data_IF_257323997222
#
_entry.id   IF_257323997222
#
_cell.length_a   1.000
_cell.length_b   1.000
_cell.length_c   1.000
_cell.angle_alpha   90.00
_cell.angle_beta   90.00
_cell.angle_gamma   90.00
#
_symmetry.space_group_name_H-M   'P 1'
#
loop_
_entity.id
_entity.type
_entity.pdbx_description
1 polymer ?
#
# COMPACT_ATOMS: atom_id res chain seq x y z
N UNK A 1 -6.48 -13.93 -1.02
CA UNK A 1 -4.99 -12.74 -1.00
C UNK A 1 -5.42 -11.58 -2.10
N UNK A 2 -5.04 -10.46 -1.95
CA UNK A 2 -5.43 -8.88 -2.86
C UNK A 2 -4.15 -8.44 -2.75
N UNK A 3 -4.17 -7.72 -3.90
CA UNK A 3 -2.77 -6.78 -4.22
C UNK A 3 -3.56 -5.23 -3.16
N UNK A 4 -2.89 -4.86 -2.71
CA UNK A 4 -3.13 -3.04 -2.11
C UNK A 4 -2.00 -2.10 -3.06
N UNK A 5 -3.20 -0.95 -3.63
CA UNK A 5 -2.67 0.08 -4.61
C UNK A 5 -2.64 1.09 -3.53
N UNK A 6 -1.17 1.95 -3.29
CA UNK A 6 -1.24 2.44 -2.59
C UNK A 6 -1.33 3.90 -2.74
N UNK A 7 -2.64 4.48 -2.11
CA UNK A 7 -2.40 6.54 -2.61
C UNK A 7 -1.05 7.06 -3.02
N UNK A 8 -0.62 7.54 -4.08
CA UNK A 8 -0.13 8.13 -4.43
C UNK A 8 0.89 9.30 -3.57
N UNK A 9 -0.54 10.00 -3.52
CA UNK A 9 -0.14 11.76 -2.32
C UNK A 9 -0.35 11.43 -1.01
N UNK A 10 -0.50 10.26 -0.36
CA UNK A 10 -0.41 9.61 1.09
C UNK A 10 1.38 9.46 0.98
N UNK A 11 2.03 8.49 -0.15
CA UNK A 11 3.60 8.06 -0.24
C UNK A 11 4.07 9.36 -0.76
N UNK A 12 3.85 10.11 -1.04
CA UNK A 12 4.56 11.59 -1.65
C UNK A 12 4.64 12.15 -0.36
N UNK A 13 3.67 12.36 0.69
CA UNK A 13 3.95 12.95 1.93
C UNK A 13 4.63 12.26 2.89
N UNK A 14 4.50 10.67 3.22
CA UNK A 14 5.69 9.70 3.58
C UNK A 14 7.12 10.33 3.32
N UNK A 15 7.71 10.11 1.61
CA UNK A 15 8.65 11.07 1.55
C UNK A 15 9.23 12.02 1.35
N UNK A 16 8.05 13.09 1.54
CA UNK A 16 8.37 14.52 1.65
C UNK A 16 8.90 14.92 3.45
N UNK A 17 8.25 13.81 4.42
CA UNK A 17 8.53 14.00 5.47
C UNK A 17 9.98 14.11 6.05
N UNK A 18 10.49 13.31 5.08
CA UNK A 18 12.37 12.96 5.58
C UNK A 18 13.21 14.07 5.24
N UNK A 19 13.09 14.86 4.16
CA UNK A 19 13.38 16.43 4.02
C UNK A 19 13.05 17.16 5.01
N UNK A 20 11.91 16.98 5.82
CA UNK A 20 11.94 18.04 6.57
C UNK A 20 12.62 17.95 8.22
N UNK A 21 12.14 19.03 9.05
CA UNK A 21 12.76 19.13 10.14
C UNK A 21 11.74 18.47 11.14
N UNK A 22 12.76 17.23 12.01
CA UNK A 22 11.83 16.98 13.12
C UNK A 22 11.75 15.13 13.17
N UNK A 23 10.78 14.78 13.36
CA UNK A 23 10.93 12.82 13.50
C UNK A 23 9.82 12.70 12.19
N UNK A 24 10.72 12.18 10.89
CA UNK A 24 9.65 12.03 9.91
C UNK A 24 9.06 10.52 9.97
N UNK A 25 8.40 10.06 9.32
CA UNK A 25 7.07 8.73 8.87
C UNK A 25 8.20 8.12 8.44
N UNK A 26 7.71 6.44 8.69
CA UNK A 26 8.83 5.21 8.24
C UNK A 26 9.20 5.84 6.80
N UNK A 27 10.55 5.31 6.25
CA UNK A 27 10.92 5.76 4.99
C UNK A 27 10.53 4.47 4.36
N UNK A 28 10.57 4.89 3.03
CA UNK A 28 9.38 3.74 2.41
C UNK A 28 10.83 3.72 1.07
N UNK A 29 11.66 2.56 1.11
CA UNK A 29 12.70 2.42 0.47
C UNK A 29 12.17 1.63 -1.02
N UNK A 30 12.65 2.14 -2.27
CA UNK A 30 12.97 1.66 -3.33
C UNK A 30 13.58 0.56 -4.45
N UNK A 31 13.23 -0.20 -4.57
CA UNK A 31 12.14 -0.23 -4.94
C UNK A 31 11.15 -1.27 -4.16
N UNK A 32 12.02 -1.73 -3.11
CA UNK A 32 11.50 -2.84 -1.92
C UNK A 32 11.67 -2.16 -0.51
N UNK A 33 10.42 -1.78 0.06
CA UNK A 33 10.02 -1.16 1.19
C UNK A 33 10.57 -2.05 2.57
N UNK A 34 10.29 -3.42 2.55
CA UNK A 34 10.11 -4.39 3.43
C UNK A 34 11.57 -3.92 4.21
N UNK A 35 11.07 -3.80 5.79
CA UNK A 35 12.53 -3.14 6.37
C UNK A 35 12.75 -4.40 7.86
N UNK A 36 12.07 -5.48 7.75
CA UNK A 36 11.67 -6.76 8.38
C UNK A 36 11.61 -8.09 7.82
N UNK A 37 12.45 -9.26 8.29
CA UNK A 37 12.11 -10.49 7.24
C UNK A 37 10.90 -10.88 6.93
N UNK A 38 10.04 -10.60 8.09
CA UNK A 38 8.62 -10.66 7.74
C UNK A 38 8.00 -9.16 7.77
N UNK A 39 6.95 -8.55 7.35
CA UNK A 39 6.09 -6.98 7.22
C UNK A 39 5.00 -7.82 7.63
N UNK A 40 3.97 -7.08 8.73
CA UNK A 40 2.77 -7.32 9.33
C UNK A 40 2.13 -5.50 9.50
N UNK A 41 1.56 -4.78 8.31
CA UNK A 41 1.48 -3.66 8.50
C UNK A 41 -0.41 -3.52 8.62
N UNK A 42 -0.46 -2.91 9.75
CA UNK A 42 -2.08 -3.24 9.87
C UNK A 42 -2.95 -2.76 8.75
N UNK A 43 -3.78 -3.46 8.03
CA UNK A 43 -5.12 -2.77 7.69
C UNK A 43 -6.72 -2.62 8.05
N UNK A 44 -7.23 -1.35 7.83
CA UNK A 44 -7.98 -0.71 8.84
C UNK A 44 -9.17 -0.38 7.68
N UNK A 45 -10.42 -0.97 8.49
CA UNK A 45 -11.85 0.13 7.74
C UNK A 45 -12.42 0.31 9.24
N UNK A 46 -12.85 1.58 9.20
CA UNK A 46 -13.41 2.30 10.17
C UNK A 46 -13.28 2.10 11.54
N UNK A 47 -12.06 2.16 11.86
CA UNK A 47 -11.24 2.04 13.15
C UNK A 47 -11.22 0.28 13.27
N UNK A 48 -11.85 -0.82 12.44
CA UNK A 48 -11.21 -1.86 13.07
C UNK A 48 -10.22 -2.78 12.38
N UNK A 49 -9.58 -3.33 12.34
CA UNK A 49 -8.66 -3.79 11.37
C UNK A 49 -9.30 -4.78 10.74
N UNK A 50 -9.70 -5.24 9.65
CA UNK A 50 -9.79 -6.46 8.63
C UNK A 50 -8.56 -6.92 7.90
N UNK A 51 -7.24 -6.41 7.71
CA UNK A 51 -6.59 -7.07 6.91
C UNK A 51 -4.83 -6.71 7.43
N UNK A 52 -3.96 -6.92 6.64
CA UNK A 52 -3.01 -7.11 7.09
C UNK A 52 -1.65 -6.88 5.65
N UNK A 53 -0.67 -6.11 5.12
CA UNK A 53 -0.04 -6.19 4.23
C UNK A 53 1.06 -7.09 4.73
N UNK A 54 1.69 -7.69 3.76
CA UNK A 54 2.63 -8.71 4.26
C UNK A 54 4.03 -8.38 3.38
N UNK A 55 3.98 -7.97 1.91
CA UNK A 55 5.13 -7.42 0.79
C UNK A 55 5.21 -6.59 0.42
N UNK A 56 5.90 -5.86 0.28
CA UNK A 56 5.66 -4.43 -0.15
C UNK A 56 6.64 -4.03 -1.53
N UNK A 57 6.36 -3.42 -2.67
CA UNK A 57 7.06 -3.12 -3.96
C UNK A 57 6.58 -1.84 -4.69
N UNK A 58 7.73 -1.45 -5.27
CA UNK A 58 7.57 -0.40 -6.07
C UNK A 58 7.45 -0.76 -7.66
N UNK A 59 6.50 -0.87 -8.48
CA UNK A 59 6.45 -1.46 -9.99
C UNK A 59 6.51 0.26 -10.59
N UNK A 60 7.62 -0.17 -11.15
CA UNK A 60 7.95 0.88 -12.26
C UNK A 60 6.87 0.68 -13.48
N UNK A 61 6.35 -0.39 -14.03
CA UNK A 61 5.25 -0.49 -15.30
C UNK A 61 4.07 0.03 -14.68
N UNK A 62 3.67 -0.24 -13.24
CA UNK A 62 2.68 0.62 -13.05
C UNK A 62 2.56 1.86 -12.50
N UNK A 63 3.52 2.15 -12.03
CA UNK A 63 4.34 3.70 -11.30
C UNK A 63 3.93 3.62 -10.11
N UNK A 64 3.41 2.70 -9.17
CA UNK A 64 2.44 3.03 -7.86
C UNK A 64 3.26 1.68 -6.90
N UNK A 65 3.41 1.85 -5.96
CA UNK A 65 3.58 1.25 -4.61
C UNK A 65 2.46 -0.15 -4.37
N UNK A 66 2.75 -0.87 -4.59
CA UNK A 66 1.62 -1.81 -4.31
C UNK A 66 2.14 -2.89 -3.51
N UNK A 67 1.63 -3.34 -2.16
CA UNK A 67 1.85 -4.73 -1.15
C UNK A 67 0.93 -6.06 -1.51
N UNK A 68 1.16 -7.23 -1.23
CA UNK A 68 0.62 -8.25 -1.43
C UNK A 68 0.38 -8.08 0.33
N UNK A 69 -1.12 -8.75 0.68
CA UNK A 69 -2.12 -8.99 1.72
C UNK A 69 -3.16 -9.78 1.91
N UNK A 70 -4.16 -10.04 2.91
CA UNK A 70 -5.34 -10.28 3.14
C UNK A 70 -5.79 -9.88 3.80
N UNK A 71 -6.80 -9.60 3.42
CA UNK A 71 -8.10 -8.78 4.18
C UNK A 71 -9.67 -9.88 4.65
N UNK A 72 -10.11 -9.46 5.36
CA UNK A 72 -11.55 -10.18 5.59
C UNK A 72 -12.00 -10.54 4.59
N UNK A 73 -13.88 -11.35 4.17
CA UNK A 73 -14.29 -11.86 3.41
C UNK A 73 -15.02 -10.97 2.82
N UNK A 74 -15.34 -10.02 3.62
CA UNK A 74 -16.20 -8.82 3.32
C UNK A 74 -15.67 -7.84 2.59
N UNK A 75 -14.44 -7.61 2.42
CA UNK A 75 -13.78 -6.68 1.41
C UNK A 75 -13.60 -6.83 0.41
N UNK A 76 -14.75 -6.14 -0.52
CA UNK A 76 -14.41 -5.92 -1.80
C UNK A 76 -13.46 -4.99 -2.43
N UNK A 77 -12.89 -5.98 -3.79
CA UNK A 77 -12.04 -5.08 -4.41
C UNK A 77 -12.64 -3.66 -5.11
N UNK A 78 -11.91 -2.79 -4.84
CA UNK A 78 -12.17 -1.33 -5.01
C UNK A 78 -12.30 -0.77 -4.20
N UNK A 79 -12.40 -0.80 -2.98
CA UNK A 79 -12.64 -1.06 -1.76
C UNK A 79 -11.40 0.53 -1.22
N UNK A 80 -11.28 1.40 -0.88
CA UNK A 80 -10.11 2.20 -0.12
C UNK A 80 -10.26 1.85 1.05
N UNK A 81 -9.20 1.20 1.89
CA UNK A 81 -8.87 0.96 3.41
C UNK A 81 -8.31 1.98 4.13
N UNK A 82 -6.99 1.86 5.17
CA UNK A 82 -6.73 2.85 5.72
C UNK A 82 -5.40 1.76 5.80
N UNK A 83 -4.48 2.10 5.39
CA UNK A 83 -2.76 1.04 5.73
C UNK A 83 -1.75 1.41 6.91
N UNK A 84 -1.84 1.43 7.99
CA UNK A 84 -1.04 1.82 9.40
C UNK A 84 0.64 1.21 8.79
N UNK A 85 1.07 2.60 8.30
CA UNK A 85 2.65 2.98 7.92
C UNK A 85 4.03 2.78 8.80
N UNK A 86 4.50 2.21 9.35
CA UNK A 86 5.44 2.23 10.65
C UNK A 86 5.09 1.53 11.50
N UNK A 87 6.31 1.40 12.76
CA UNK A 87 6.64 1.22 13.70
C UNK A 87 4.91 1.75 15.66
N UNK A 88 4.18 1.98 16.11
CA UNK A 88 4.14 2.64 16.82
C UNK A 88 5.05 3.31 18.00
N UNK A 89 5.65 2.58 18.26
CA UNK A 89 7.11 2.50 18.96
C UNK A 89 8.53 2.43 18.59
N UNK A 90 9.42 2.84 18.36
CA UNK A 90 10.72 2.78 18.25
C UNK A 90 10.99 0.97 18.83
N UNK A 91 11.65 0.13 17.80
CA UNK A 91 12.04 -0.87 17.97
C UNK A 91 13.49 -0.78 17.71
N UNK A 92 14.05 -1.72 18.61
CA UNK A 92 15.17 -2.07 18.87
C UNK A 92 15.96 -2.95 16.89
N UNK A 93 15.38 -2.45 16.75
CA UNK A 93 15.71 -3.12 15.10
C UNK A 93 16.90 -2.06 14.12
N UNK A 94 17.92 -2.81 13.56
CA UNK A 94 18.84 -1.97 12.99
C UNK A 94 18.54 -1.39 11.88
N UNK A 95 17.53 -2.10 11.00
CA UNK A 95 16.98 -1.44 10.03
C UNK A 95 15.59 -0.31 9.80
N UNK A 96 15.36 0.08 11.20
CA UNK A 96 14.44 1.29 11.63
C UNK A 96 14.99 2.45 12.10
N UNK A 97 15.12 3.71 11.07
CA UNK A 97 15.26 4.81 11.55
C UNK A 97 13.97 5.28 12.81
N UNK A 98 14.57 6.25 13.64
CA UNK A 98 13.26 7.25 14.33
C UNK A 98 12.12 7.58 13.49
N UNK A 99 10.84 7.35 13.44
CA UNK A 99 10.07 7.76 12.87
C UNK A 99 8.38 7.41 13.57
N UNK A 100 7.31 7.97 13.17
CA UNK A 100 6.39 8.60 13.77
C UNK A 100 5.53 7.15 12.71
N UNK A 101 4.22 7.13 13.37
CA UNK A 101 3.63 6.17 12.40
C UNK A 101 2.50 6.75 11.55
N UNK A 102 2.42 6.97 10.14
CA UNK A 102 1.26 7.32 9.45
C UNK A 102 0.19 6.16 8.60
N UNK A 103 -1.20 7.05 8.74
CA UNK A 103 -1.97 6.72 7.46
C UNK A 103 -1.76 6.92 6.13
N UNK A 104 -1.62 5.54 5.81
CA UNK A 104 -1.47 5.21 3.90
C UNK A 104 -3.01 4.66 3.79
N UNK A 105 -3.49 5.25 2.53
CA UNK A 105 -5.07 4.99 1.96
C UNK A 105 -4.49 4.18 1.58
N UNK A 106 -4.73 2.54 0.79
CA UNK A 106 -4.70 1.73 -0.23
C UNK A 106 -6.20 0.99 -1.37
N UNK A 107 -6.18 1.28 -2.54
CA UNK A 107 -7.52 0.07 -2.77
C UNK A 107 -6.98 -0.94 -2.93
N UNK A 108 -7.93 -1.67 -2.52
CA UNK A 108 -8.18 -3.35 -3.00
C UNK A 108 -8.22 -3.33 -4.40
N UNK A 109 -7.25 -4.24 -4.63
CA UNK A 109 -7.09 -4.85 -6.11
C UNK A 109 -6.90 -6.27 -6.00
N UNK A 110 -7.30 -6.85 -7.45
CA UNK A 110 -6.98 -8.21 -7.83
C UNK A 110 -5.51 -8.66 -7.56
N UNK A 111 -5.17 -9.90 -7.78
CA UNK A 111 -4.19 -10.50 -7.80
C UNK A 111 -4.19 -11.42 -8.63
N UNK A 112 -2.99 -11.88 -9.70
CA UNK A 112 -1.96 -10.75 -10.13
C UNK A 112 -2.97 -9.01 -10.70
N UNK A 113 -2.25 -8.19 -9.98
CA UNK A 113 -2.02 -6.51 -10.27
C UNK A 113 -2.33 -6.48 -11.44
N UNK A 114 -3.46 -5.85 -11.80
CA UNK A 114 -3.62 -5.63 -13.63
C UNK A 114 -4.02 -3.94 -14.11
N UNK A 115 -3.76 -2.96 -13.57
CA UNK A 115 -4.18 -1.73 -14.20
C UNK A 115 -4.87 -2.03 -15.77
N UNK A 116 -3.69 -1.98 -16.36
CA UNK A 116 -3.81 -2.03 -17.98
C UNK A 116 -5.45 -2.97 -18.09
N UNK A 117 -5.73 -4.06 -17.59
CA UNK A 117 -6.73 -4.78 -17.83
C UNK A 117 -8.17 -4.44 -17.25
N UNK A 118 -8.05 -3.42 -16.50
CA UNK A 118 -9.43 -2.83 -15.81
C UNK A 118 -9.63 -1.51 -17.50
N UNK A 119 -8.35 -1.05 -17.65
CA UNK A 119 -8.92 -0.20 -19.15
C UNK A 119 -9.46 -0.53 -19.62
N UNK A 120 -8.65 -1.32 -20.22
CA UNK A 120 -8.85 -2.16 -21.94
C UNK A 120 -9.64 -3.09 -22.28
N UNK A 121 -10.32 -3.87 -20.72
CA UNK A 121 -11.62 -4.61 -21.07
C UNK A 121 -13.07 -3.77 -21.14
N UNK A 122 -12.83 -2.73 -20.26
CA UNK A 122 -13.75 -2.03 -20.14
C UNK A 122 -14.16 -1.30 -21.52
N UNK A 123 -12.92 -0.75 -22.84
CA UNK A 123 -13.38 -0.52 -23.79
C UNK A 123 -13.44 -1.53 -24.94
N UNK A 124 -12.91 -2.55 -24.95
CA UNK A 124 -12.84 -3.52 -25.88
C UNK A 124 -14.14 -4.73 -26.18
N UNK A 125 -15.18 -4.64 -25.39
CA UNK A 125 -16.30 -5.48 -25.72
C UNK A 125 -17.84 -5.35 -26.17
N UNK A 126 -18.06 -4.22 -25.86
CA UNK A 126 -19.03 -3.29 -25.47
C UNK A 126 -19.41 -2.80 -27.28
N UNK A 127 -18.17 -2.41 -27.57
CA UNK A 127 -18.19 -1.30 -28.44
C UNK A 127 -18.47 -1.78 -29.79
N UNK A 128 -18.85 -2.90 -30.64
CA UNK A 128 -18.47 -3.86 -31.59
C UNK A 128 -20.27 -4.39 -31.39
N UNK A 129 -21.12 -3.63 -31.72
CA UNK A 129 -22.63 -3.77 -32.38
C UNK A 129 -23.53 -2.55 -33.39
N UNK A 130 -22.43 -2.29 -34.17
CA UNK A 130 -23.28 -1.75 -35.58
C UNK A 130 -23.19 -2.24 -36.39
#
# INVERSE_FOLDING_TARGET
>A
KVTFEWNRDDVLKVIASAFEQGTPYKWIDFPQPNYASSSADMVMRDGKMVGMSMFNGYSWNERSLLSLGVVSQDVEVGEVLTMKWGEPETSGKTSTEPHQQTEIRVRVSPTPYAAQARESYADSWRTKQG
#
